data_IF_870443207097
#
_entry.id   IF_870443207097
#
_cell.length_a   1.000
_cell.length_b   1.000
_cell.length_c   1.000
_cell.angle_alpha   90.00
_cell.angle_beta   90.00
_cell.angle_gamma   90.00
#
_symmetry.space_group_name_H-M   'P 1'
#
loop_
_entity.id
_entity.type
_entity.pdbx_description
1 polymer ?
#
# COMPACT_ATOMS: atom_id res chain seq x y z
N UNK A 1 5.19 -9.92 -21.28
CA UNK A 1 3.99 -10.06 -20.12
C UNK A 1 3.67 -11.62 -18.79
N UNK A 2 4.05 -12.51 -19.33
CA UNK A 2 3.98 -13.89 -18.58
C UNK A 2 4.63 -13.93 -16.94
N UNK A 3 5.98 -12.66 -17.02
CA UNK A 3 6.38 -12.85 -15.67
C UNK A 3 6.06 -11.89 -14.40
N UNK A 4 5.39 -10.85 -15.33
CA UNK A 4 4.89 -9.76 -13.96
C UNK A 4 3.38 -10.63 -13.68
N UNK A 5 2.79 -11.23 -14.32
CA UNK A 5 1.01 -11.91 -14.55
C UNK A 5 1.80 -13.27 -12.98
N UNK A 6 2.95 -14.18 -13.46
CA UNK A 6 3.63 -14.87 -12.73
C UNK A 6 3.99 -14.21 -11.09
N UNK A 7 4.40 -13.28 -11.28
CA UNK A 7 4.61 -12.40 -10.15
C UNK A 7 3.69 -12.17 -9.28
N UNK A 8 2.46 -11.09 -10.08
CA UNK A 8 1.31 -11.04 -9.80
C UNK A 8 0.71 -12.08 -8.80
N UNK A 9 0.33 -13.42 -9.51
CA UNK A 9 0.09 -14.34 -8.59
C UNK A 9 0.44 -15.01 -7.59
N UNK A 10 1.76 -15.04 -7.72
CA UNK A 10 2.49 -15.57 -6.54
C UNK A 10 2.36 -14.63 -5.59
N UNK A 11 2.17 -13.81 -5.72
CA UNK A 11 1.56 -12.68 -4.81
C UNK A 11 0.34 -12.27 -4.54
N UNK A 12 -0.78 -12.69 -5.09
CA UNK A 12 -2.05 -12.45 -5.36
C UNK A 12 -2.46 -12.23 -3.63
N UNK A 13 -2.45 -13.00 -3.46
CA UNK A 13 -3.05 -12.97 -2.07
C UNK A 13 -2.65 -11.64 -1.00
N UNK A 14 -1.27 -11.36 -0.95
CA UNK A 14 -0.36 -10.20 -0.39
C UNK A 14 -1.26 -8.41 -1.26
N UNK A 15 -1.65 -8.88 -2.29
CA UNK A 15 -2.03 -7.88 -3.25
C UNK A 15 -3.40 -7.43 -2.93
N UNK A 16 -4.05 -8.64 -2.88
CA UNK A 16 -5.83 -8.83 -2.39
C UNK A 16 -5.92 -8.36 -1.09
N UNK A 17 -5.11 -8.99 0.03
CA UNK A 17 -4.78 -7.75 1.75
C UNK A 17 -4.90 -6.76 1.55
N UNK A 18 -3.40 -6.37 0.83
CA UNK A 18 -3.47 -5.17 0.25
C UNK A 18 -4.37 -3.68 -0.05
N UNK A 19 -4.72 -4.16 -0.96
CA UNK A 19 -6.07 -3.49 -1.83
C UNK A 19 -7.56 -3.55 -0.54
N UNK A 20 -7.61 -4.87 0.01
CA UNK A 20 -8.93 -4.93 0.94
C UNK A 20 -8.22 -3.73 1.93
N UNK A 21 -7.08 -4.02 2.68
CA UNK A 21 -6.82 -2.62 3.45
C UNK A 21 -7.37 -1.55 3.25
N UNK A 22 -6.36 -0.93 1.62
CA UNK A 22 -6.65 0.67 1.34
C UNK A 22 -8.39 0.91 0.91
N UNK A 23 -8.77 -0.29 0.98
CA UNK A 23 -10.56 -0.02 0.44
C UNK A 23 -11.16 0.46 2.09
N UNK A 24 -10.97 -0.70 2.99
CA UNK A 24 -11.36 -0.50 3.96
C UNK A 24 -11.09 0.52 4.45
N UNK A 25 -9.98 1.40 4.77
CA UNK A 25 -9.79 2.40 5.27
C UNK A 25 -9.67 3.68 4.52
N UNK A 26 -9.98 3.70 3.14
CA UNK A 26 -11.29 4.83 2.25
C UNK A 26 -12.28 4.52 2.53
N UNK A 27 -13.02 3.54 2.86
CA UNK A 27 -14.27 4.09 2.89
C UNK A 27 -14.88 4.33 4.25
N UNK A 28 -13.77 3.98 5.70
CA UNK A 28 -13.93 4.42 6.88
C UNK A 28 -13.48 6.28 6.41
N UNK A 29 -12.84 6.47 6.50
CA UNK A 29 -12.53 7.81 6.20
C UNK A 29 -13.53 8.77 5.09
N UNK A 30 -13.85 7.75 4.22
CA UNK A 30 -15.25 8.60 3.38
C UNK A 30 -16.17 9.06 4.11
N UNK A 31 -16.35 7.56 5.21
CA UNK A 31 -17.90 7.46 6.05
C UNK A 31 -17.37 9.00 6.82
N UNK A 32 -16.67 9.30 7.78
CA UNK A 32 -16.03 10.48 8.42
C UNK A 32 -15.75 11.47 7.67
N UNK A 33 -16.58 11.42 6.60
CA UNK A 33 -16.23 12.91 5.43
C UNK A 33 -15.05 13.68 5.22
N UNK A 34 -14.16 12.70 5.62
CA UNK A 34 -12.75 13.44 4.61
C UNK A 34 -13.03 13.28 2.99
N UNK A 35 -12.33 14.65 2.77
CA UNK A 35 -12.03 14.76 1.21
C UNK A 35 -11.41 13.58 0.55
N UNK A 36 -11.71 13.08 -0.61
CA UNK A 36 -11.23 11.95 -1.34
C UNK A 36 -9.70 11.88 -1.68
N UNK A 37 -9.42 13.18 -1.42
CA UNK A 37 -7.69 13.41 -1.53
C UNK A 37 -7.11 12.93 0.12
N UNK A 38 -7.67 13.26 0.87
CA UNK A 38 -7.26 13.10 2.41
C UNK A 38 -7.50 11.49 2.83
N UNK A 39 -8.51 10.60 2.06
CA UNK A 39 -9.27 9.48 2.50
C UNK A 39 -7.96 8.31 1.40
N UNK A 40 -7.66 9.11 0.64
CA UNK A 40 -6.48 8.56 -0.42
C UNK A 40 -5.46 8.35 0.54
N UNK A 41 -4.23 9.13 0.74
CA UNK A 41 -3.72 9.58 1.46
C UNK A 41 -3.47 8.16 2.76
N UNK A 42 -4.42 8.29 3.45
CA UNK A 42 -5.04 7.75 4.52
C UNK A 42 -5.29 6.09 4.18
N UNK A 43 -5.50 5.69 3.06
CA UNK A 43 -5.46 4.32 2.46
C UNK A 43 -4.62 3.36 2.26
N UNK A 44 -3.57 4.48 1.75
CA UNK A 44 -2.05 4.50 1.13
C UNK A 44 -1.02 4.36 2.60
N UNK A 45 -1.69 4.32 3.64
CA UNK A 45 -0.58 4.33 5.22
C UNK A 45 -0.39 2.72 5.37
N UNK A 46 -1.77 2.18 5.67
CA UNK A 46 -1.35 0.14 5.96
C UNK A 46 -0.21 -0.37 5.21
N UNK A 47 -0.69 -0.39 3.38
CA UNK A 47 0.48 -0.89 2.76
C UNK A 47 1.65 -0.86 2.95
N UNK A 48 1.70 0.65 3.27
CA UNK A 48 3.56 1.46 3.46
C UNK A 48 4.09 0.29 4.69
N UNK A 49 3.39 0.91 5.66
CA UNK A 49 3.95 0.28 6.42
C UNK A 49 4.19 -1.16 6.51
N UNK A 50 2.96 -1.96 5.93
CA UNK A 50 3.52 -3.14 5.82
C UNK A 50 4.38 -3.84 4.99
N UNK A 51 4.58 -2.71 4.29
CA UNK A 51 5.99 -2.93 3.25
C UNK A 51 7.27 -2.62 3.95
N UNK A 52 7.44 -1.62 4.76
CA UNK A 52 8.40 -1.21 5.93
C UNK A 52 8.64 -1.89 6.95
N UNK A 53 7.93 -3.06 7.50
CA UNK A 53 7.86 -3.60 8.75
C UNK A 53 8.93 -4.71 7.54
N UNK A 54 7.99 -5.24 6.38
CA UNK A 54 8.80 -6.17 6.09
C UNK A 54 10.09 -6.13 5.41
N UNK A 55 10.11 -5.11 4.86
CA UNK A 55 11.59 -4.40 4.52
C UNK A 55 11.92 -3.25 5.10
N UNK A 56 12.99 -3.53 6.21
CA UNK A 56 13.38 -2.75 7.57
C UNK A 56 14.54 -1.68 6.76
N UNK A 57 15.32 -2.35 5.77
CA UNK A 57 16.09 -1.54 5.19
C UNK A 57 15.90 -0.42 4.23
N UNK A 58 14.90 -0.65 3.71
CA UNK A 58 13.92 0.11 2.76
C UNK A 58 13.78 1.67 3.00
N UNK A 59 13.64 2.42 4.12
CA UNK A 59 13.71 3.58 4.17
C UNK A 59 14.63 4.37 3.70
N UNK A 60 16.23 3.48 4.29
CA UNK A 60 17.69 3.89 4.05
C UNK A 60 17.66 4.63 2.24
N UNK A 61 17.19 3.01 1.77
CA UNK A 61 17.03 3.26 0.15
C UNK A 61 16.71 4.49 -0.45
N UNK A 62 15.51 4.72 0.13
CA UNK A 62 14.28 5.71 -0.23
C UNK A 62 15.02 7.08 0.15
N UNK A 63 15.57 7.37 0.85
CA UNK A 63 16.35 8.81 1.12
C UNK A 63 17.27 8.20 0.47
N UNK A 64 18.24 7.49 0.23
CA UNK A 64 19.69 7.96 -0.41
C UNK A 64 18.88 7.86 -1.92
N UNK A 65 18.04 7.66 -2.86
CA UNK A 65 17.60 7.62 -3.94
C UNK A 65 16.61 9.28 -4.25
N UNK A 66 16.39 10.27 -2.82
CA UNK A 66 16.16 11.48 -2.54
C UNK A 66 17.22 12.46 -2.66
N UNK A 67 18.40 11.76 -2.04
CA UNK A 67 19.87 12.66 -2.03
C UNK A 67 20.21 12.24 -2.85
#
# INVERSE_FOLDING_TARGET
MGRLMALLADNAANLLFASAAFLIVYLIARLLNASPLVAMCFGVLPPLLAYMVGNPRSPVSLLALLS
#
